data_IF_206696050891
#
_entry.id   IF_206696050891
#
_cell.length_a   1.000
_cell.length_b   1.000
_cell.length_c   1.000
_cell.angle_alpha   90.00
_cell.angle_beta   90.00
_cell.angle_gamma   90.00
#
_symmetry.space_group_name_H-M   'P 1'
#
loop_
_entity.id
_entity.type
_entity.pdbx_description
1 polymer ?
#
# COMPACT_ATOMS: atom_id res chain seq x y z
N UNK A 1 -12.77 -46.52 33.92
CA UNK A 1 -14.07 -45.49 33.75
C UNK A 1 -13.61 -45.43 32.52
N UNK A 2 -15.22 -46.18 31.58
CA UNK A 2 -14.83 -45.71 30.35
C UNK A 2 -15.60 -44.36 29.98
N UNK A 3 -14.95 -43.47 29.57
CA UNK A 3 -15.79 -42.33 29.38
C UNK A 3 -16.50 -42.50 27.92
N UNK A 4 -17.99 -42.48 27.95
CA UNK A 4 -19.19 -43.03 27.27
C UNK A 4 -18.89 -42.25 25.99
N UNK A 5 -18.99 -42.72 24.98
CA UNK A 5 -18.39 -42.01 23.47
C UNK A 5 -19.18 -40.73 23.42
N UNK A 6 -20.06 -40.66 23.56
CA UNK A 6 -21.24 -39.32 23.75
C UNK A 6 -20.59 -38.19 24.12
N UNK A 7 -19.62 -38.45 25.83
CA UNK A 7 -19.03 -37.42 26.15
C UNK A 7 -17.53 -37.00 25.72
N UNK A 8 -16.80 -38.27 24.83
CA UNK A 8 -16.16 -37.39 24.06
C UNK A 8 -15.89 -37.15 22.78
N UNK A 9 -17.01 -37.37 22.25
CA UNK A 9 -17.70 -36.38 20.99
C UNK A 9 -17.91 -34.49 21.61
N UNK A 10 -18.51 -34.88 22.57
CA UNK A 10 -18.66 -33.15 23.25
C UNK A 10 -17.95 -32.71 23.59
N UNK A 11 -16.52 -33.39 24.14
CA UNK A 11 -14.95 -32.82 24.54
C UNK A 11 -15.06 -31.99 23.29
N UNK A 12 -14.25 -33.14 22.44
CA UNK A 12 -13.77 -32.81 21.14
C UNK A 12 -14.46 -31.59 20.51
N UNK A 13 -15.85 -31.25 20.62
CA UNK A 13 -16.44 -30.01 19.84
C UNK A 13 -16.34 -28.88 20.87
N UNK A 14 -16.15 -29.32 21.94
CA UNK A 14 -16.01 -27.84 23.10
C UNK A 14 -14.23 -27.40 22.69
N UNK A 15 -12.99 -28.17 22.56
CA UNK A 15 -11.95 -27.77 22.00
C UNK A 15 -11.87 -27.44 20.65
N UNK A 16 -13.08 -27.81 19.94
CA UNK A 16 -12.38 -26.93 18.48
C UNK A 16 -13.37 -25.70 19.00
N UNK A 17 -14.26 -25.39 19.14
CA UNK A 17 -14.84 -24.06 19.40
C UNK A 17 -14.08 -23.22 20.62
N UNK A 18 -13.37 -23.91 21.19
CA UNK A 18 -12.13 -22.80 21.85
C UNK A 18 -10.89 -22.92 21.05
N UNK A 19 -10.72 -24.04 20.45
CA UNK A 19 -9.27 -23.28 19.43
C UNK A 19 -9.76 -22.22 18.49
N UNK A 20 -10.84 -22.23 17.99
CA UNK A 20 -11.46 -21.25 16.49
C UNK A 20 -11.40 -20.06 17.64
N UNK A 21 -12.20 -20.01 18.62
CA UNK A 21 -12.44 -18.63 19.69
C UNK A 21 -10.68 -18.35 19.47
N UNK A 22 -9.96 -18.86 20.46
CA UNK A 22 -8.20 -18.45 20.24
C UNK A 22 -8.15 -17.55 18.81
N UNK A 23 -7.65 -19.02 17.80
CA UNK A 23 -7.62 -18.59 16.46
C UNK A 23 -8.40 -16.88 15.87
N UNK A 24 -9.50 -16.42 16.19
CA UNK A 24 -10.15 -15.83 15.92
C UNK A 24 -9.94 -14.38 16.38
N UNK A 25 -9.65 -14.35 17.94
CA UNK A 25 -8.45 -13.33 18.54
C UNK A 25 -7.39 -13.11 18.12
N UNK A 26 -6.88 -13.96 18.07
CA UNK A 26 -5.46 -13.75 17.35
C UNK A 26 -5.52 -12.98 15.98
N UNK A 27 -6.06 -13.67 14.82
CA UNK A 27 -6.23 -12.71 13.64
C UNK A 27 -6.88 -11.15 13.84
N UNK A 28 -7.65 -11.23 14.86
CA UNK A 28 -8.64 -9.89 14.95
C UNK A 28 -7.10 -9.08 15.22
N UNK A 29 -6.48 -9.29 16.23
CA UNK A 29 -4.93 -8.53 17.00
C UNK A 29 -4.23 -8.22 16.53
N UNK A 30 -3.39 -9.05 15.38
CA UNK A 30 -2.79 -9.05 14.12
C UNK A 30 -3.39 -8.00 12.88
N UNK A 31 -4.71 -8.00 13.05
CA UNK A 31 -5.47 -7.33 11.94
C UNK A 31 -5.53 -5.88 12.44
N UNK A 32 -5.80 -5.89 13.58
CA UNK A 32 -5.93 -4.50 14.45
C UNK A 32 -4.68 -3.98 14.67
N UNK A 33 -3.27 -4.87 15.09
CA UNK A 33 -1.78 -4.02 14.96
C UNK A 33 -1.28 -3.40 13.53
N UNK A 34 -1.87 -4.32 12.67
CA UNK A 34 -1.27 -4.18 10.95
C UNK A 34 -1.96 -2.92 10.26
N UNK A 35 -3.47 -2.52 10.66
CA UNK A 35 -4.22 -1.45 10.07
C UNK A 35 -4.36 -0.70 10.74
N UNK A 36 -4.17 -0.54 12.10
CA UNK A 36 -4.49 0.69 12.79
C UNK A 36 -3.89 1.84 12.85
N UNK A 37 -2.96 1.98 11.69
CA UNK A 37 -1.73 2.93 12.00
C UNK A 37 -1.88 3.73 10.77
N UNK A 38 -1.97 5.07 10.84
CA UNK A 38 -1.97 5.96 10.25
C UNK A 38 -0.66 5.95 8.80
N UNK A 39 0.45 5.64 9.22
CA UNK A 39 1.42 4.48 8.19
C UNK A 39 0.76 3.88 6.97
N UNK A 40 -0.52 3.35 7.36
CA UNK A 40 -0.58 2.06 6.10
C UNK A 40 -1.58 2.91 5.35
N UNK A 41 -1.98 3.92 5.80
CA UNK A 41 -2.64 4.86 4.60
C UNK A 41 -2.02 5.63 3.49
N UNK A 42 -0.91 6.18 4.38
CA UNK A 42 0.54 6.88 3.60
C UNK A 42 1.28 5.59 2.72
N UNK A 43 0.98 4.66 3.05
CA UNK A 43 2.15 3.54 2.64
C UNK A 43 0.84 3.10 1.32
N UNK A 44 -0.15 2.66 1.54
CA UNK A 44 -0.79 2.60 0.60
C UNK A 44 -1.35 3.23 -0.76
N UNK A 45 -1.51 4.52 -0.91
CA UNK A 45 -1.37 5.78 -1.09
C UNK A 45 -0.24 5.88 -2.34
N UNK A 46 1.17 5.71 -1.27
CA UNK A 46 2.36 5.45 -1.95
C UNK A 46 2.55 4.65 -2.97
N UNK A 47 2.49 3.41 -2.23
CA UNK A 47 2.57 2.13 -3.39
C UNK A 47 1.55 2.17 -4.64
N UNK A 48 0.06 2.84 -4.17
CA UNK A 48 -0.38 2.84 -5.56
C UNK A 48 -0.13 3.92 -6.23
N UNK A 49 0.67 5.06 -6.02
CA UNK A 49 1.29 6.04 -6.85
C UNK A 49 2.47 5.70 -7.16
N UNK A 50 3.19 4.25 -6.66
CA UNK A 50 4.43 3.87 -7.55
C UNK A 50 3.84 3.34 -8.87
N UNK A 51 2.92 2.36 -8.63
CA UNK A 51 2.38 1.48 -9.53
C UNK A 51 1.81 2.42 -10.58
N UNK A 52 0.88 3.57 -10.53
CA UNK A 52 0.85 4.66 -11.69
C UNK A 52 1.99 5.17 -12.23
N UNK A 53 2.71 5.29 -11.63
CA UNK A 53 4.73 5.61 -12.13
C UNK A 53 4.94 4.84 -13.26
N UNK A 54 4.96 3.40 -12.69
CA UNK A 54 5.41 2.45 -13.26
C UNK A 54 4.66 1.84 -14.91
N UNK A 55 3.65 2.04 -14.80
CA UNK A 55 2.47 1.73 -15.59
C UNK A 55 2.35 3.15 -16.11
N UNK A 56 2.68 4.25 -15.92
CA UNK A 56 2.90 5.20 -16.69
C UNK A 56 1.08 5.57 -16.84
N UNK A 57 0.31 5.65 -16.11
CA UNK A 57 -0.86 5.89 -15.49
C UNK A 57 -1.19 7.33 -15.05
N UNK A 58 -1.52 8.12 -16.00
CA UNK A 58 -1.47 9.42 -14.94
C UNK A 58 -2.80 10.25 -15.15
N UNK A 59 -3.75 9.57 -15.08
CA UNK A 59 -5.32 10.35 -15.17
C UNK A 59 -5.46 11.03 -14.05
N UNK A 60 -4.96 10.37 -12.55
CA UNK A 60 -5.21 11.22 -11.49
C UNK A 60 -3.95 12.54 -11.21
N UNK A 61 -3.16 12.67 -12.02
CA UNK A 61 -2.17 13.97 -12.13
C UNK A 61 -2.24 14.62 -12.78
N UNK A 62 -1.51 15.94 -12.45
CA UNK A 62 -1.50 17.08 -13.31
C UNK A 62 -0.23 17.11 -14.00
N UNK A 63 -0.43 17.21 -15.58
CA UNK A 63 0.41 16.89 -16.55
C UNK A 63 0.89 18.54 -17.48
N UNK A 64 2.35 18.81 -17.00
CA UNK A 64 2.60 20.39 -17.92
C UNK A 64 3.90 20.42 -18.63
N UNK A 65 3.90 20.47 -19.79
CA UNK A 65 4.99 20.51 -20.59
C UNK A 65 5.65 21.46 -20.43
N UNK A 66 7.02 21.78 -19.75
CA UNK A 66 7.76 22.68 -19.42
C UNK A 66 9.55 22.65 -19.73
N UNK A 67 10.17 23.73 -19.79
CA UNK A 67 11.18 23.77 -19.99
C UNK A 67 12.31 24.13 -19.06
N UNK A 68 13.34 22.80 -18.90
CA UNK A 68 13.93 22.77 -17.45
C UNK A 68 15.51 22.80 -18.34
N UNK A 69 16.14 23.97 -17.25
CA UNK A 69 18.24 23.73 -17.57
C UNK A 69 18.54 22.85 -16.46
N UNK A 70 19.04 21.94 -17.62
CA UNK A 70 20.13 21.10 -16.87
C UNK A 70 21.28 21.49 -17.12
N UNK A 71 22.28 21.10 -16.38
CA UNK A 71 23.78 21.01 -16.28
C UNK A 71 24.78 19.90 -16.73
N UNK A 72 25.14 19.56 -17.56
CA UNK A 72 25.46 18.47 -18.56
C UNK A 72 27.37 19.16 -18.98
N UNK A 73 27.95 18.04 -18.55
CA UNK A 73 28.97 18.50 -18.89
C UNK A 73 30.16 19.59 -18.54
N UNK A 74 29.25 20.44 -17.54
CA UNK A 74 29.47 22.06 -17.37
C UNK A 74 29.46 23.18 -18.26
N UNK A 75 28.32 22.33 -19.48
CA UNK A 75 27.70 23.46 -19.90
C UNK A 75 25.96 23.58 -19.61
N UNK A 76 25.47 24.67 -19.69
CA UNK A 76 23.90 24.82 -19.62
C UNK A 76 23.24 24.36 -20.71
N UNK A 77 22.14 23.40 -20.67
CA UNK A 77 22.00 22.96 -21.82
C UNK A 77 19.70 23.09 -21.35
N UNK A 78 18.53 23.42 -22.28
CA UNK A 78 17.80 23.74 -22.27
C UNK A 78 16.73 22.08 -22.97
N UNK A 79 16.29 21.21 -22.04
CA UNK A 79 15.59 20.10 -22.42
C UNK A 79 14.03 20.40 -22.00
N UNK A 80 13.14 20.21 -23.08
CA UNK A 80 11.87 20.20 -22.83
C UNK A 80 11.02 18.63 -22.49
N UNK A 81 10.34 18.96 -21.16
CA UNK A 81 10.14 17.78 -20.32
C UNK A 81 8.32 17.90 -20.14
N UNK A 82 8.04 16.92 -19.51
CA UNK A 82 6.21 16.76 -19.27
C UNK A 82 6.56 16.59 -17.67
N UNK A 83 6.32 17.41 -17.36
CA UNK A 83 6.33 17.55 -15.51
C UNK A 83 4.82 16.74 -15.28
N UNK A 84 4.92 15.35 -14.17
CA UNK A 84 3.72 14.85 -13.89
C UNK A 84 3.76 15.04 -12.50
N UNK A 85 2.83 15.50 -11.93
CA UNK A 85 2.16 16.18 -10.26
C UNK A 85 1.42 15.54 -9.71
N UNK A 86 1.47 15.00 -8.30
CA UNK A 86 0.76 14.45 -7.50
C UNK A 86 0.72 15.46 -6.52
N UNK A 87 -0.80 15.69 -5.69
CA UNK A 87 -0.75 16.67 -4.69
C UNK A 87 -1.93 16.62 -3.93
N UNK A 88 -2.12 15.46 -3.45
CA UNK A 88 -3.66 15.50 -2.53
C UNK A 88 -2.92 14.40 -1.41
N UNK A 89 -3.68 14.48 -0.29
CA UNK A 89 -3.83 14.19 0.90
C UNK A 89 -2.46 14.31 1.46
N UNK A 90 -2.16 15.47 1.64
CA UNK A 90 -0.85 15.79 2.31
C UNK A 90 0.55 15.14 1.16
N UNK A 91 0.32 14.41 0.53
CA UNK A 91 1.66 13.74 -0.12
C UNK A 91 1.61 14.11 -1.61
N UNK A 92 3.18 15.62 -1.71
CA UNK A 92 3.30 16.35 -2.91
C UNK A 92 4.28 15.26 -3.31
N UNK A 93 4.24 14.36 -4.84
CA UNK A 93 5.22 14.18 -5.36
C UNK A 93 5.35 14.57 -6.76
N UNK A 94 6.23 14.82 -7.58
CA UNK A 94 6.76 15.25 -9.17
C UNK A 94 7.62 14.25 -9.93
N UNK A 95 7.25 14.02 -11.02
CA UNK A 95 8.00 13.04 -12.07
C UNK A 95 8.26 14.05 -13.21
N UNK A 96 9.52 14.02 -13.81
CA UNK A 96 9.99 14.47 -15.06
C UNK A 96 9.96 13.39 -16.25
N UNK A 97 9.80 13.40 -17.11
CA UNK A 97 9.79 12.70 -18.18
C UNK A 97 10.04 13.38 -19.59
N UNK A 98 10.82 12.90 -20.38
CA UNK A 98 11.55 13.22 -21.48
C UNK A 98 10.35 13.12 -22.40
N UNK A 99 9.98 14.50 -23.30
CA UNK A 99 8.71 14.42 -24.53
C UNK A 99 9.71 13.42 -25.29
N UNK A 100 8.66 12.51 -25.64
CA UNK A 100 9.06 11.24 -26.67
C UNK A 100 8.41 12.30 -28.23
#
# INVERSE_FOLDING_TARGET
MEINSKNKKAFTIFETIVSLTILSIVITLIYSITFHDSSTKEFMILNSLENKFTSKNYSDFSTKNQIIKILKNGKEDKISVKKITYNENGIKIYKYELNK
#
